data_IF_912475502423
#
_entry.id   IF_912475502423
#
_cell.length_a   1.000
_cell.length_b   1.000
_cell.length_c   1.000
_cell.angle_alpha   90.00
_cell.angle_beta   90.00
_cell.angle_gamma   90.00
#
_symmetry.space_group_name_H-M   'P 1'
#
loop_
_entity.id
_entity.type
_entity.pdbx_description
1 polymer ?
#
# COMPACT_ATOMS: atom_id res chain seq x y z
N UNK A 1 2.75 -28.18 4.48
CA UNK A 1 3.72 -27.50 3.95
C UNK A 1 4.24 -27.00 5.01
N UNK A 2 5.33 -26.66 5.39
CA UNK A 2 6.59 -25.89 6.19
C UNK A 2 7.13 -25.18 5.20
N UNK A 3 7.05 -24.03 5.75
CA UNK A 3 8.03 -22.57 5.18
C UNK A 3 9.21 -22.38 6.00
N UNK A 4 10.22 -21.67 5.24
CA UNK A 4 11.48 -21.54 6.03
C UNK A 4 11.39 -20.00 6.88
N UNK A 5 10.53 -20.31 7.46
CA UNK A 5 10.15 -18.86 8.29
C UNK A 5 11.04 -18.83 9.11
N UNK A 6 11.76 -19.50 9.59
CA UNK A 6 12.85 -19.03 10.93
C UNK A 6 13.64 -18.76 10.62
N UNK A 7 14.44 -19.48 9.45
CA UNK A 7 15.81 -19.03 8.35
C UNK A 7 15.53 -17.77 7.86
N UNK A 8 14.56 -17.30 7.16
CA UNK A 8 14.06 -16.42 6.23
C UNK A 8 13.87 -14.75 7.34
N UNK A 9 13.62 -15.01 8.81
CA UNK A 9 13.33 -14.33 9.87
C UNK A 9 15.05 -13.92 10.12
N UNK A 10 15.87 -14.80 10.30
CA UNK A 10 17.19 -14.54 10.62
C UNK A 10 18.02 -13.86 9.44
N UNK A 11 18.19 -14.19 8.50
CA UNK A 11 18.65 -13.70 6.69
C UNK A 11 18.28 -12.51 6.68
N UNK A 12 17.03 -11.83 6.81
CA UNK A 12 16.24 -10.92 6.83
C UNK A 12 16.30 -9.87 7.75
N UNK A 13 16.98 -10.00 8.74
CA UNK A 13 16.75 -9.39 10.55
C UNK A 13 15.56 -9.07 10.60
N UNK A 14 14.71 -9.70 10.43
CA UNK A 14 13.03 -9.41 10.52
C UNK A 14 13.24 -9.87 12.30
N UNK A 15 12.19 -8.90 12.76
CA UNK A 15 12.43 -8.59 14.49
C UNK A 15 11.21 -10.07 14.87
N UNK A 16 10.34 -9.76 14.12
CA UNK A 16 9.27 -10.73 14.02
C UNK A 16 8.22 -10.71 13.42
N UNK A 17 7.80 -12.05 12.88
CA UNK A 17 6.93 -12.35 11.63
C UNK A 17 5.75 -13.13 11.58
N UNK A 18 4.70 -12.70 10.60
CA UNK A 18 3.64 -13.97 10.51
C UNK A 18 3.24 -14.13 9.22
N UNK A 19 2.43 -15.18 9.04
CA UNK A 19 2.30 -15.26 7.64
C UNK A 19 1.22 -16.88 7.97
N UNK A 20 0.25 -16.82 6.90
CA UNK A 20 -0.66 -17.33 6.60
C UNK A 20 -1.05 -17.92 4.83
N UNK A 21 -1.43 -18.53 4.71
CA UNK A 21 -1.99 -18.65 3.46
C UNK A 21 -3.33 -19.93 3.39
N UNK A 22 -3.56 -19.67 1.93
CA UNK A 22 -5.02 -20.70 1.60
C UNK A 22 -4.10 -21.91 1.28
N UNK A 23 -4.44 -23.54 1.41
CA UNK A 23 -4.20 -24.32 0.88
C UNK A 23 -5.12 -25.68 1.13
N UNK A 24 -5.88 -26.54 -0.16
CA UNK A 24 -6.80 -27.70 0.58
C UNK A 24 -7.37 -27.62 1.52
N UNK A 25 -8.47 -26.47 1.40
CA UNK A 25 -9.51 -26.04 1.99
C UNK A 25 -9.28 -25.62 3.25
N UNK A 26 -8.04 -25.46 3.59
CA UNK A 26 -7.57 -24.56 4.96
C UNK A 26 -6.96 -23.38 5.67
N UNK A 27 -6.36 -22.91 6.16
CA UNK A 27 -5.52 -21.63 6.52
C UNK A 27 -4.06 -22.41 6.99
N UNK A 28 -3.47 -22.43 6.64
CA UNK A 28 -2.37 -22.52 7.14
C UNK A 28 -1.42 -21.09 7.61
N UNK A 29 -0.65 -21.88 9.03
CA UNK A 29 -0.43 -20.51 9.69
C UNK A 29 0.98 -20.70 10.50
N UNK A 30 1.99 -19.90 10.06
CA UNK A 30 3.37 -20.09 10.98
C UNK A 30 3.73 -18.04 11.54
N UNK A 31 4.42 -18.51 12.61
CA UNK A 31 4.78 -16.79 12.91
C UNK A 31 6.10 -17.56 13.97
N UNK A 32 7.26 -16.52 13.93
CA UNK A 32 8.20 -16.34 14.72
C UNK A 32 9.06 -15.11 14.94
N UNK A 33 10.20 -15.30 15.62
CA UNK A 33 10.74 -13.91 16.44
C UNK A 33 9.91 -13.09 17.18
N UNK A 34 9.97 -12.03 17.78
CA UNK A 34 9.67 -10.81 18.29
C UNK A 34 8.81 -10.02 18.28
N UNK A 35 7.31 -9.83 18.57
CA UNK A 35 6.87 -8.67 18.19
C UNK A 35 7.05 -7.45 18.83
N UNK A 36 8.16 -7.20 20.03
CA UNK A 36 8.97 -6.09 20.64
C UNK A 36 10.29 -6.81 21.20
N UNK A 37 11.11 -6.20 21.09
CA UNK A 37 12.32 -6.91 21.21
C UNK A 37 13.11 -6.40 22.91
N UNK A 38 12.48 -4.97 23.22
CA UNK A 38 12.79 -4.97 24.46
C UNK A 38 11.70 -5.55 26.04
N UNK A 39 10.67 -6.09 25.27
CA UNK A 39 9.30 -6.44 26.43
C UNK A 39 9.87 -8.43 26.09
N UNK A 40 10.81 -8.84 24.82
CA UNK A 40 10.95 -10.32 24.53
C UNK A 40 9.64 -11.05 23.84
N UNK A 41 8.32 -10.38 23.95
CA UNK A 41 7.34 -11.01 23.56
C UNK A 41 7.10 -11.48 21.98
N UNK A 42 7.25 -12.88 22.06
CA UNK A 42 6.85 -13.70 20.76
C UNK A 42 5.82 -13.56 19.74
N UNK A 43 5.83 -13.27 18.83
CA UNK A 43 5.18 -13.44 17.79
C UNK A 43 3.99 -14.76 17.78
N UNK A 44 2.70 -14.76 17.40
CA UNK A 44 1.78 -16.31 17.45
C UNK A 44 1.33 -15.75 16.23
N UNK A 45 0.77 -17.21 15.69
CA UNK A 45 -0.21 -16.88 14.63
C UNK A 45 -1.06 -15.99 14.56
N UNK A 46 -1.76 -15.94 16.28
CA UNK A 46 -2.64 -14.90 17.03
C UNK A 46 -2.03 -13.47 16.90
N UNK A 47 -0.83 -13.02 16.76
CA UNK A 47 -0.56 -12.25 16.71
C UNK A 47 -1.42 -10.50 15.88
N UNK A 48 -1.03 -9.98 16.11
CA UNK A 48 -1.53 -8.34 15.26
C UNK A 48 -1.02 -7.00 15.51
N UNK A 49 -0.71 -7.37 13.49
CA UNK A 49 0.52 -6.41 12.83
C UNK A 49 -0.34 -5.60 12.42
N UNK A 50 -0.11 -3.82 11.96
CA UNK A 50 -0.57 -3.04 10.96
C UNK A 50 -0.25 -3.53 9.69
N UNK A 51 -1.50 -3.48 9.06
CA UNK A 51 -1.33 -4.37 7.87
C UNK A 51 -1.33 -3.09 6.68
N UNK A 52 -0.94 -2.00 6.81
CA UNK A 52 -0.91 -0.57 6.43
C UNK A 52 -1.64 -0.23 5.25
N UNK A 53 -1.37 -0.09 4.00
CA UNK A 53 -2.03 0.09 3.17
C UNK A 53 -2.79 -0.64 2.37
N UNK A 54 -2.46 -2.41 2.85
CA UNK A 54 -3.38 -3.18 2.90
C UNK A 54 -4.84 -2.60 2.98
N UNK A 55 -5.03 -1.88 3.74
CA UNK A 55 -6.26 -1.12 4.35
C UNK A 55 -7.18 -0.91 3.32
N UNK A 56 -6.13 0.07 2.26
CA UNK A 56 -6.97 0.76 0.97
C UNK A 56 -8.02 -0.57 0.21
N UNK A 57 -7.69 -1.36 0.46
CA UNK A 57 -8.16 -2.46 -0.35
C UNK A 57 -9.89 -3.01 0.43
N UNK A 58 -9.58 -2.93 1.67
CA UNK A 58 -11.03 -2.71 2.49
C UNK A 58 -11.61 -1.50 2.11
N UNK A 59 -11.52 -0.44 2.14
CA UNK A 59 -12.08 0.93 2.10
C UNK A 59 -12.37 0.93 0.82
N UNK A 60 -12.07 0.23 -0.42
CA UNK A 60 -12.61 -0.02 -1.57
C UNK A 60 -13.37 -0.96 -1.48
N UNK A 61 -13.64 -1.80 -0.64
CA UNK A 61 -14.54 -2.90 -0.85
C UNK A 61 -15.96 -2.64 0.08
N UNK A 62 -15.45 -1.46 0.82
CA UNK A 62 -17.15 -0.87 1.81
C UNK A 62 -17.79 0.38 0.52
N UNK A 63 -16.84 1.06 -0.64
CA UNK A 63 -17.15 1.48 -1.43
C UNK A 63 -17.71 0.85 -2.50
N UNK A 64 -17.60 -0.38 -2.93
CA UNK A 64 -17.92 -1.13 -3.84
C UNK A 64 -19.29 -1.74 -2.88
N UNK A 65 -19.57 -1.71 -1.76
CA UNK A 65 -20.66 -2.15 -1.13
C UNK A 65 -21.69 -0.99 -1.69
N UNK A 66 -21.00 0.08 -1.37
CA UNK A 66 -22.67 1.22 -0.91
C UNK A 66 -22.16 1.69 -2.93
N UNK A 67 -22.17 1.19 -3.73
CA UNK A 67 -22.02 1.41 -4.93
C UNK A 67 -22.93 -0.08 -5.39
N UNK A 68 -23.11 -1.28 -5.29
CA UNK A 68 -24.57 -2.41 -4.86
C UNK A 68 -25.46 -1.85 -4.31
N UNK A 69 -25.43 -1.35 -3.44
CA UNK A 69 -26.44 -0.50 -2.24
C UNK A 69 -27.32 0.61 -3.50
N UNK A 70 -26.97 0.86 -4.88
CA UNK A 70 -27.42 2.05 -5.85
C UNK A 70 -26.90 3.23 -4.78
N UNK A 71 -26.73 3.93 -3.84
CA UNK A 71 -25.78 4.86 -2.94
C UNK A 71 -25.17 5.88 -3.52
N UNK A 72 -24.04 5.41 -4.87
CA UNK A 72 -23.28 5.93 -5.80
C UNK A 72 -22.74 5.24 -6.60
N UNK A 73 -22.15 5.54 -7.54
CA UNK A 73 -21.34 5.17 -8.56
C UNK A 73 -19.57 5.62 -9.02
N UNK A 74 -19.16 4.98 -9.73
CA UNK A 74 -17.75 5.34 -9.74
C UNK A 74 -17.75 5.78 -10.42
N UNK A 75 -18.48 6.79 -11.36
CA UNK A 75 -18.44 8.59 -11.83
C UNK A 75 -19.16 8.90 -11.09
N UNK A 76 -19.34 8.92 -10.17
CA UNK A 76 -19.89 10.36 -9.16
C UNK A 76 -18.97 11.28 -8.49
N UNK A 77 -19.56 12.15 -8.38
CA UNK A 77 -18.17 12.97 -8.20
C UNK A 77 -18.03 13.32 -6.58
N UNK A 78 -16.89 13.71 -6.01
CA UNK A 78 -16.71 12.99 -4.42
C UNK A 78 -17.29 14.46 -3.68
N UNK A 79 -17.54 15.80 -5.00
CA UNK A 79 -18.44 16.75 -4.12
C UNK A 79 -19.69 16.96 -4.04
N UNK A 80 -20.67 15.63 -4.27
CA UNK A 80 -22.12 15.25 -4.56
C UNK A 80 -22.05 15.09 -3.12
N UNK A 81 -21.09 13.77 -2.39
CA UNK A 81 -21.07 13.74 -1.35
C UNK A 81 -20.14 14.89 0.14
N UNK A 82 -19.49 15.52 -0.46
CA UNK A 82 -18.57 16.36 0.04
C UNK A 82 -18.40 17.33 -0.64
N UNK A 83 -19.52 18.25 -0.31
CA UNK A 83 -19.12 19.41 -0.88
C UNK A 83 -17.99 20.34 -1.22
N UNK A 84 -16.99 20.32 -0.07
CA UNK A 84 -15.61 20.47 -0.25
C UNK A 84 -14.47 20.56 -1.45
N UNK A 85 -14.82 18.98 -1.59
CA UNK A 85 -13.83 18.18 -2.76
C UNK A 85 -14.10 19.02 -4.51
N UNK A 86 -12.95 18.95 -4.54
CA UNK A 86 -13.00 19.27 -6.36
C UNK A 86 -14.11 18.47 -6.86
N UNK A 87 -14.76 19.27 -7.88
CA UNK A 87 -15.58 18.63 -8.49
C UNK A 87 -15.05 18.05 -9.57
N UNK A 88 -14.50 18.11 -9.96
CA UNK A 88 -13.33 16.88 -11.13
C UNK A 88 -13.09 16.02 -10.48
N UNK A 89 -13.04 15.28 -8.85
CA UNK A 89 -12.70 14.15 -8.64
C UNK A 89 -13.79 13.18 -8.45
N UNK A 90 -14.04 12.43 -8.93
CA UNK A 90 -14.61 10.90 -8.77
C UNK A 90 -14.14 10.06 -7.76
N UNK A 91 -15.26 9.21 -7.82
CA UNK A 91 -14.93 7.79 -6.69
C UNK A 91 -14.13 7.18 -7.40
N UNK A 92 -14.38 6.92 -8.99
CA UNK A 92 -12.77 6.02 -9.60
C UNK A 92 -11.60 6.89 -9.42
N UNK A 93 -11.52 7.95 -9.65
CA UNK A 93 -10.44 8.69 -9.32
C UNK A 93 -9.99 8.64 -7.73
N UNK A 94 -10.46 8.35 -6.39
CA UNK A 94 -9.73 8.34 -5.26
C UNK A 94 -9.44 7.06 -5.38
N UNK A 95 -10.36 5.64 -6.16
CA UNK A 95 -9.79 4.20 -5.57
C UNK A 95 -8.61 3.56 -6.66
N UNK A 96 -8.62 4.43 -7.47
CA UNK A 96 -7.59 4.26 -8.59
C UNK A 96 -6.16 5.33 -8.69
N UNK A 97 -6.07 6.02 -7.40
CA UNK A 97 -5.18 6.97 -7.15
C UNK A 97 -4.73 7.83 -8.90
N UNK A 98 -5.77 8.53 -8.86
CA UNK A 98 -6.01 9.46 -10.01
C UNK A 98 -6.68 10.89 -9.77
N UNK A 99 -6.75 10.97 -8.70
CA UNK A 99 -7.62 12.15 -8.31
C UNK A 99 -6.43 13.48 -7.81
N UNK A 100 -5.36 13.62 -8.17
CA UNK A 100 -4.35 14.41 -7.90
C UNK A 100 -4.48 14.96 -7.11
N UNK A 101 -5.41 14.07 -5.72
CA UNK A 101 -5.44 14.52 -4.21
C UNK A 101 -4.28 14.55 -3.35
N UNK A 102 -3.89 15.34 -2.70
CA UNK A 102 -2.36 15.01 -2.26
C UNK A 102 -2.20 13.85 -1.24
N UNK A 103 -0.85 13.07 -1.76
CA UNK A 103 -0.84 12.09 -1.47
C UNK A 103 0.06 11.48 -0.19
N UNK A 104 0.65 12.77 0.25
CA UNK A 104 1.36 12.81 1.34
C UNK A 104 1.19 13.88 2.22
N UNK A 105 -0.20 14.38 2.53
CA UNK A 105 -0.81 15.22 3.72
C UNK A 105 -0.93 14.47 4.70
N UNK A 106 0.15 13.66 5.69
CA UNK A 106 0.05 13.24 6.81
C UNK A 106 -0.45 14.41 8.30
N UNK A 107 -1.88 14.93 7.80
CA UNK A 107 -2.41 15.97 8.69
C UNK A 107 -2.81 15.19 10.09
N UNK A 108 -2.89 15.18 11.15
CA UNK A 108 -2.77 14.75 12.70
C UNK A 108 -4.31 16.12 13.08
N UNK A 109 -5.83 15.30 13.06
CA UNK A 109 -6.59 16.40 13.40
C UNK A 109 -7.28 15.87 14.69
N UNK A 110 -6.99 14.78 15.16
CA UNK A 110 -6.78 14.43 16.71
C UNK A 110 -7.73 13.08 16.63
N UNK A 111 -8.26 12.69 17.68
CA UNK A 111 -8.50 11.05 17.87
C UNK A 111 -10.21 11.12 17.56
N UNK A 112 -10.90 12.40 17.54
CA UNK A 112 -12.14 12.43 17.69
C UNK A 112 -12.65 11.81 16.78
N UNK A 113 -14.15 11.43 16.56
CA UNK A 113 -14.99 11.04 15.48
C UNK A 113 -15.20 11.82 14.33
N UNK A 114 -14.93 13.27 14.81
CA UNK A 114 -14.51 13.97 13.50
C UNK A 114 -13.54 14.32 13.06
N UNK A 115 -12.37 13.35 12.88
CA UNK A 115 -11.15 13.39 12.26
C UNK A 115 -11.38 13.32 10.70
N UNK A 116 -11.96 12.21 10.34
CA UNK A 116 -12.11 12.26 8.95
C UNK A 116 -12.67 13.75 8.14
N UNK A 117 -13.76 14.32 9.33
CA UNK A 117 -13.96 15.79 8.64
C UNK A 117 -13.65 16.94 8.77
N UNK A 118 -12.23 16.57 9.58
CA UNK A 118 -11.42 17.90 9.77
C UNK A 118 -10.16 17.44 8.87
N UNK A 119 -9.96 16.23 8.70
CA UNK A 119 -9.01 16.36 7.26
C UNK A 119 -8.71 16.15 6.32
N UNK A 120 -10.62 16.08 5.50
CA UNK A 120 -11.20 16.27 4.57
C UNK A 120 -11.56 17.88 4.20
N UNK A 121 -11.76 18.49 5.56
CA UNK A 121 -11.41 20.33 5.11
C UNK A 121 -10.66 20.74 5.00
N UNK A 122 -9.32 20.29 5.31
CA UNK A 122 -7.89 20.70 5.89
C UNK A 122 -6.88 20.26 3.83
N UNK A 123 -7.57 19.06 4.08
CA UNK A 123 -7.20 18.39 1.84
C UNK A 123 -7.75 19.32 0.92
N UNK A 124 -8.99 19.35 1.17
CA UNK A 124 -9.77 20.24 0.36
C UNK A 124 -9.20 21.73 -0.18
N UNK A 125 -8.43 22.42 0.92
CA UNK A 125 -8.17 23.69 0.83
C UNK A 125 -6.17 23.81 -0.13
N UNK A 126 -6.02 22.44 -0.17
CA UNK A 126 -4.75 22.37 -0.71
C UNK A 126 -5.23 21.92 -2.94
N UNK A 127 -4.41 22.57 -3.81
CA UNK A 127 -4.33 22.41 -5.15
C UNK A 127 -3.96 20.85 -5.52
N UNK A 128 -4.73 20.60 -6.22
CA UNK A 128 -4.22 18.97 -7.01
C UNK A 128 -2.92 19.01 -7.34
N UNK A 129 -2.35 18.11 -7.01
CA UNK A 129 -0.87 18.13 -7.56
C UNK A 129 -1.01 17.66 -8.89
N UNK A 130 -1.92 17.07 -9.81
CA UNK A 130 -2.08 17.01 -10.96
C UNK A 130 -3.61 16.82 -11.56
N UNK A 131 -4.25 17.33 -12.88
CA UNK A 131 -5.83 17.79 -13.20
C UNK A 131 -6.39 15.72 -12.43
N UNK A 132 -7.27 15.87 -12.53
CA UNK A 132 -8.25 14.71 -11.98
C UNK A 132 -8.19 13.49 -13.15
N UNK A 133 -7.49 12.55 -12.86
CA UNK A 133 -7.62 11.42 -14.06
C UNK A 133 -6.10 11.65 -15.60
N UNK A 134 -5.48 12.87 -14.82
CA UNK A 134 -4.14 12.61 -15.70
C UNK A 134 -3.01 11.54 -15.71
N UNK A 135 -2.65 11.32 -14.37
CA UNK A 135 -1.80 10.32 -14.15
C UNK A 135 -2.32 9.41 -12.55
N UNK A 136 -1.56 8.18 -12.92
CA UNK A 136 -1.20 7.12 -11.31
C UNK A 136 -0.15 8.52 -10.31
N UNK A 137 -1.02 8.81 -9.32
CA UNK A 137 0.10 9.26 -8.15
C UNK A 137 -0.86 8.94 -7.30
N UNK A 138 -0.17 7.96 -6.25
CA UNK A 138 -0.24 7.16 -5.07
C UNK A 138 -0.92 7.94 -3.93
N UNK A 139 -1.79 8.20 -3.62
CA UNK A 139 -2.67 8.85 -2.72
C UNK A 139 -3.44 8.12 -1.39
N UNK A 140 -2.83 8.89 -0.25
CA UNK A 140 -3.23 8.32 0.89
C UNK A 140 -3.98 8.90 1.52
N UNK A 141 -4.03 10.19 0.92
CA UNK A 141 -4.88 11.58 1.24
C UNK A 141 -6.65 11.07 1.00
N UNK A 142 -6.45 10.75 -1.12
CA UNK A 142 -7.50 10.08 -1.49
C UNK A 142 -8.62 8.96 -0.60
N UNK A 143 -7.90 8.13 -0.90
CA UNK A 143 -8.13 7.21 0.64
C UNK A 143 -8.68 7.61 1.88
N UNK A 144 -8.43 8.08 2.64
CA UNK A 144 -8.80 9.26 4.20
C UNK A 144 -9.97 9.68 3.69
N UNK A 145 -10.68 10.47 1.97
CA UNK A 145 -11.48 11.06 1.45
C UNK A 145 -12.45 9.97 1.02
N UNK A 146 -12.10 9.10 0.77
CA UNK A 146 -12.88 7.79 0.63
C UNK A 146 -13.39 7.48 1.70
N UNK A 147 -12.85 6.99 2.60
CA UNK A 147 -13.20 6.67 3.79
C UNK A 147 -14.23 8.00 4.88
N UNK A 148 -14.26 8.94 4.35
CA UNK A 148 -15.02 10.35 5.05
C UNK A 148 -16.73 10.13 4.00
N UNK A 149 -16.48 9.92 2.70
CA UNK A 149 -17.83 9.48 2.19
C UNK A 149 -18.48 7.83 2.49
N UNK A 150 -17.69 6.93 3.30
CA UNK A 150 -18.55 6.17 3.72
C UNK A 150 -19.38 6.79 4.76
N UNK A 151 -18.34 7.31 5.46
CA UNK A 151 -19.05 8.06 6.83
C UNK A 151 -20.15 8.73 6.45
N UNK A 152 -20.51 9.72 6.02
CA UNK A 152 -21.45 10.35 5.42
C UNK A 152 -22.57 9.62 4.57
N UNK A 153 -22.50 8.83 4.20
CA UNK A 153 -23.43 7.85 3.32
C UNK A 153 -24.19 6.91 4.21
N UNK A 154 -22.92 6.25 5.09
CA UNK A 154 -23.50 5.24 6.68
C UNK A 154 -24.16 6.01 7.58
N UNK A 155 -23.97 7.55 7.90
CA UNK A 155 -24.15 7.85 8.78
C UNK A 155 -23.27 7.10 10.33
N UNK A 156 -22.10 6.14 10.05
CA UNK A 156 -21.45 5.76 10.94
C UNK A 156 -20.05 6.41 11.08
N UNK A 157 -18.94 6.27 11.94
CA UNK A 157 -17.84 6.55 11.90
C UNK A 157 -17.16 5.91 11.25
N UNK A 158 -16.04 5.98 10.27
CA UNK A 158 -15.52 4.35 9.37
C UNK A 158 -14.66 3.29 10.23
N UNK A 159 -14.31 3.41 11.85
CA UNK A 159 -14.05 2.33 12.04
C UNK A 159 -15.17 0.78 12.15
N UNK A 160 -16.90 1.85 12.52
CA UNK A 160 -17.79 1.09 12.80
C UNK A 160 -18.44 0.53 11.77
N UNK A 161 -18.47 1.35 10.54
CA UNK A 161 -18.95 1.15 9.22
C UNK A 161 -17.90 -0.44 8.77
N UNK A 162 -16.63 -0.19 9.01
CA UNK A 162 -16.02 -1.17 8.53
C UNK A 162 -16.40 -2.26 9.54
N UNK A 163 -16.19 -2.16 10.71
CA UNK A 163 -16.99 -3.38 11.54
C UNK A 163 -18.01 -3.89 10.61
N UNK A 164 -19.26 -3.28 10.59
CA UNK A 164 -20.54 -4.14 10.19
C UNK A 164 -20.64 -4.36 9.09
N UNK A 165 -19.86 -3.86 8.04
CA UNK A 165 -20.02 -3.89 6.50
C UNK A 165 -18.60 -5.56 6.66
N UNK A 166 -17.91 -5.31 6.90
CA UNK A 166 -16.47 -6.43 6.30
C UNK A 166 -16.71 -7.25 7.69
N UNK A 167 -15.95 -7.33 8.59
CA UNK A 167 -15.40 -7.77 9.66
C UNK A 167 -16.40 -8.78 10.37
N UNK A 168 -17.80 -8.34 10.73
CA UNK A 168 -18.30 -8.90 11.17
C UNK A 168 -18.61 -10.38 10.52
N UNK A 169 -19.24 -9.78 9.31
CA UNK A 169 -20.08 -10.91 8.67
C UNK A 169 -19.03 -11.93 8.02
N UNK A 170 -18.02 -11.32 7.82
CA UNK A 170 -16.45 -11.96 7.70
C UNK A 170 -15.66 -13.07 8.93
N UNK A 171 -16.35 -12.87 10.34
CA UNK A 171 -15.87 -13.81 11.62
C UNK A 171 -14.79 -12.81 11.30
N UNK A 172 -13.84 -11.97 11.62
CA UNK A 172 -12.60 -11.92 11.28
C UNK A 172 -12.02 -11.13 12.79
N UNK A 173 -12.18 -11.43 13.85
CA UNK A 173 -12.07 -12.02 15.10
C UNK A 173 -10.75 -11.12 15.60
N UNK A 174 -9.95 -10.72 14.68
CA UNK A 174 -8.45 -10.44 14.97
C UNK A 174 -8.47 -9.49 14.10
N UNK A 175 -9.11 -8.53 13.79
CA UNK A 175 -8.96 -6.96 12.96
C UNK A 175 -9.71 -6.11 13.57
N UNK A 176 -8.95 -4.68 14.00
CA UNK A 176 -9.27 -3.99 14.81
C UNK A 176 -8.31 -2.80 14.23
N UNK A 177 -8.74 -1.16 14.59
CA UNK A 177 -8.63 -0.38 13.91
C UNK A 177 -8.13 0.77 14.91
N UNK A 178 -8.49 0.44 16.26
CA UNK A 178 -8.39 1.14 17.36
C UNK A 178 -7.20 0.57 18.09
N UNK A 179 -6.28 1.69 18.73
CA UNK A 179 -5.32 1.27 19.59
C UNK A 179 -6.12 0.33 21.75
N UNK A 180 -6.36 1.04 21.77
CA UNK A 180 -7.59 0.56 22.68
C UNK A 180 -7.99 -0.68 22.79
N UNK A 181 -8.54 -1.67 21.10
CA UNK A 181 -9.13 -2.01 21.12
C UNK A 181 -8.09 -3.24 20.84
N UNK A 182 -7.17 -3.10 20.46
CA UNK A 182 -5.77 -3.88 20.18
C UNK A 182 -4.80 -4.49 21.32
N UNK A 183 -5.33 -3.41 22.71
CA UNK A 183 -4.36 -3.79 23.75
C UNK A 183 -5.22 -5.04 24.19
N UNK A 184 -6.13 -5.79 24.04
CA UNK A 184 -6.69 -7.11 24.42
C UNK A 184 -5.80 -7.98 23.67
N UNK A 185 -4.95 -8.06 22.51
CA UNK A 185 -4.24 -8.87 22.34
C UNK A 185 -2.99 -8.77 21.93
N UNK A 186 -1.54 -9.78 22.12
CA UNK A 186 -0.33 -9.73 21.50
C UNK A 186 -0.25 -8.74 19.85
N UNK A 187 -0.22 -7.59 19.92
CA UNK A 187 0.48 -6.95 18.60
C UNK A 187 1.93 -6.15 18.89
N UNK A 188 2.25 -6.49 17.69
CA UNK A 188 3.52 -5.94 17.39
C UNK A 188 3.33 -4.60 17.26
N UNK A 189 5.12 -4.12 17.92
CA UNK A 189 5.86 -3.03 17.94
C UNK A 189 6.43 -2.70 16.28
N UNK A 190 6.57 -1.36 16.00
CA UNK A 190 7.40 -1.62 14.74
C UNK A 190 8.99 -1.28 14.91
N UNK A 191 9.49 -1.71 14.39
CA UNK A 191 10.92 -1.82 14.44
C UNK A 191 11.56 -1.00 13.62
N UNK A 192 12.51 0.06 13.78
CA UNK A 192 13.30 1.10 13.26
C UNK A 192 15.19 0.82 13.01
N UNK A 193 15.28 1.16 12.17
CA UNK A 193 16.96 1.50 11.83
C UNK A 193 17.72 0.14 11.43
N UNK A 194 19.03 -0.01 11.62
CA UNK A 194 19.81 -1.40 11.48
C UNK A 194 19.94 -1.53 12.42
N UNK A 195 19.61 -1.16 13.36
CA UNK A 195 19.57 -1.86 15.27
C UNK A 195 18.47 -2.86 15.54
N UNK A 196 17.51 -2.52 14.56
CA UNK A 196 15.77 -2.81 14.69
C UNK A 196 15.70 -2.59 15.97
N UNK A 197 14.98 -0.98 16.43
CA UNK A 197 15.04 -0.40 17.68
C UNK A 197 13.83 -0.52 17.61
N UNK A 198 12.74 -0.70 18.86
CA UNK A 198 11.48 -0.32 18.61
C UNK A 198 11.17 1.00 18.87
N UNK A 199 9.96 1.44 17.80
CA UNK A 199 9.51 2.97 17.50
C UNK A 199 8.86 3.57 18.67
N UNK A 200 9.16 4.69 19.43
CA UNK A 200 8.41 5.39 20.14
C UNK A 200 6.87 6.13 19.97
N UNK A 201 6.72 5.32 18.56
CA UNK A 201 5.62 5.67 18.01
C UNK A 201 4.59 4.47 17.17
N UNK A 202 3.28 4.20 18.32
CA UNK A 202 2.66 3.10 17.80
C UNK A 202 2.13 3.25 16.54
N UNK A 203 1.28 4.24 15.77
CA UNK A 203 1.34 4.06 14.68
C UNK A 203 1.08 5.27 14.09
N UNK A 204 0.30 5.26 13.23
CA UNK A 204 -0.07 6.82 12.17
C UNK A 204 -1.40 7.54 12.76
N UNK A 205 -1.45 8.58 12.28
CA UNK A 205 -2.80 9.49 12.88
C UNK A 205 -4.21 8.61 12.47
N UNK A 206 -5.18 9.29 13.19
CA UNK A 206 -6.81 8.45 12.92
C UNK A 206 -6.88 9.01 11.51
N UNK A 207 -6.86 10.22 11.67
CA UNK A 207 -6.88 11.17 10.52
C UNK A 207 -7.02 9.70 8.49
N UNK A 208 -5.98 9.07 9.02
CA UNK A 208 -5.42 8.37 8.36
C UNK A 208 -6.32 6.54 8.02
N UNK A 209 -6.91 6.55 9.14
CA UNK A 209 -7.62 5.29 9.39
C UNK A 209 -7.92 4.47 8.09
N UNK A 210 -8.81 5.10 6.88
CA UNK A 210 -8.82 4.41 5.62
C UNK A 210 -8.21 4.11 5.06
N UNK A 211 -6.82 5.01 4.55
CA UNK A 211 -5.47 4.69 4.41
C UNK A 211 -4.64 4.00 4.83
N UNK A 212 -4.76 3.19 6.16
CA UNK A 212 -3.35 2.52 6.55
C UNK A 212 -3.40 1.76 7.92
N UNK A 213 -4.62 2.28 9.29
CA UNK A 213 -4.77 1.78 10.36
C UNK A 213 -5.01 0.26 10.66
N UNK A 214 -5.85 -0.44 9.56
CA UNK A 214 -6.02 -1.56 9.90
C UNK A 214 -4.71 -2.61 11.01
N UNK A 215 -4.99 -3.23 12.10
CA UNK A 215 -4.21 -4.47 12.59
C UNK A 215 -5.16 -5.30 12.50
N UNK A 216 -4.53 -6.43 11.64
CA UNK A 216 -4.68 -7.68 11.65
C UNK A 216 -3.82 -8.96 11.84
N UNK A 217 -4.66 -10.20 12.03
CA UNK A 217 -4.05 -11.31 11.90
C UNK A 217 -3.63 -11.84 10.20
N UNK A 218 -2.73 -12.57 9.86
CA UNK A 218 -2.38 -13.11 8.79
C UNK A 218 -3.48 -14.12 8.39
N UNK A 219 -4.32 -14.68 9.54
CA UNK A 219 -4.91 -15.32 8.94
C UNK A 219 -6.81 -14.61 8.35
N UNK A 220 -6.77 -13.43 9.02
CA UNK A 220 -8.23 -12.74 8.89
C UNK A 220 -7.59 -12.18 7.74
N UNK A 221 -6.57 -11.63 7.24
CA UNK A 221 -6.17 -11.27 5.50
C UNK A 221 -6.50 -12.05 4.63
N UNK A 222 -6.11 -13.10 5.17
CA UNK A 222 -6.22 -14.66 4.07
C UNK A 222 -7.90 -15.01 4.26
N UNK A 223 -8.69 -14.44 5.00
CA UNK A 223 -9.98 -15.00 4.61
C UNK A 223 -10.61 -13.78 4.16
N UNK A 224 -10.23 -12.20 4.43
CA UNK A 224 -10.94 -11.45 3.86
C UNK A 224 -10.34 -11.85 2.27
N UNK A 225 -9.13 -12.27 1.67
CA UNK A 225 -8.20 -12.38 0.43
C UNK A 225 -9.20 -13.08 -0.41
N UNK A 226 -9.90 -14.22 0.75
CA UNK A 226 -10.26 -15.24 0.00
C UNK A 226 -12.31 -14.92 -1.06
N UNK A 227 -12.19 -13.42 -0.61
CA UNK A 227 -13.59 -12.98 -1.31
C UNK A 227 -13.26 -12.63 -2.78
N UNK A 228 -11.78 -12.20 -2.78
CA UNK A 228 -11.57 -12.13 -4.47
C UNK A 228 -10.88 -13.15 -4.92
N UNK A 229 -10.91 -14.35 -4.69
CA UNK A 229 -10.25 -15.75 -5.03
C UNK A 229 -11.45 -16.64 -5.53
N UNK A 230 -12.28 -16.32 -4.62
CA UNK A 230 -13.29 -17.91 -4.25
C UNK A 230 -14.85 -17.33 -4.02
N UNK A 231 -15.38 -16.21 -4.03
CA UNK A 231 -16.36 -15.15 -3.65
C UNK A 231 -16.86 -15.55 -1.72
N UNK A 232 -17.84 -15.33 -1.95
CA UNK A 232 -18.76 -16.06 -0.30
C UNK A 232 -18.48 -14.65 0.16
N UNK A 233 -18.23 -13.59 0.05
CA UNK A 233 -18.13 -12.53 1.49
C UNK A 233 -19.06 -11.55 1.08
N UNK A 234 -19.33 -10.36 1.72
CA UNK A 234 -20.40 -9.29 1.39
C UNK A 234 -20.78 -8.77 -0.16
N UNK A 235 -19.29 -8.80 -0.75
CA UNK A 235 -19.29 -8.00 -2.02
C UNK A 235 -19.46 -9.27 -3.18
N UNK A 236 -20.22 -8.84 -3.94
CA UNK A 236 -21.13 -9.86 -5.04
C UNK A 236 -20.09 -9.58 -6.03
N UNK A 237 -19.90 -11.11 -7.04
CA UNK A 237 -18.99 -11.77 -8.02
C UNK A 237 -18.79 -10.30 -9.06
N UNK A 238 -19.33 -9.80 -9.33
CA UNK A 238 -19.53 -8.55 -10.10
C UNK A 238 -18.14 -7.38 -9.89
N UNK A 239 -18.55 -6.91 -8.69
CA UNK A 239 -17.89 -6.17 -7.75
C UNK A 239 -16.48 -6.41 -7.80
N UNK A 240 -16.57 -7.62 -7.15
CA UNK A 240 -15.08 -8.20 -7.34
C UNK A 240 -13.94 -8.22 -8.60
N UNK A 241 -14.90 -8.77 -9.44
CA UNK A 241 -14.80 -8.36 -11.11
C UNK A 241 -13.86 -7.28 -11.42
N UNK A 242 -15.11 -6.28 -11.03
CA UNK A 242 -14.95 -4.67 -11.49
C UNK A 242 -13.52 -4.11 -10.42
N UNK A 243 -13.47 -4.59 -9.28
CA UNK A 243 -12.41 -4.38 -8.22
C UNK A 243 -10.53 -4.84 -8.89
N UNK A 244 -11.30 -6.19 -9.78
CA UNK A 244 -9.70 -6.70 -10.14
C UNK A 244 -9.08 -6.87 -11.58
N UNK A 245 -10.41 -5.68 -12.44
CA UNK A 245 -9.77 -5.62 -13.44
C UNK A 245 -8.91 -4.39 -13.78
N UNK A 246 -7.88 -4.29 -15.04
CA UNK A 246 -7.04 -2.94 -14.86
C UNK A 246 -7.77 -1.90 -15.38
N UNK A 247 -7.57 -0.70 -14.86
CA UNK A 247 -7.94 0.60 -14.88
C UNK A 247 -6.95 1.61 -15.22
N UNK A 248 -5.65 1.69 -14.37
CA UNK A 248 -4.71 2.58 -15.02
C UNK A 248 -3.28 1.44 -15.18
N UNK A 249 -2.52 1.24 -16.48
CA UNK A 249 -1.84 1.39 -16.72
C UNK A 249 -0.06 2.38 -15.51
N UNK A 250 0.75 1.35 -15.15
CA UNK A 250 1.41 2.41 -14.18
C UNK A 250 2.74 2.97 -14.78
N UNK A 251 3.18 3.93 -14.45
CA UNK A 251 4.78 4.35 -15.71
C UNK A 251 6.03 3.58 -15.67
N UNK A 252 6.07 3.03 -13.71
CA UNK A 252 7.03 1.92 -13.90
C UNK A 252 6.39 0.92 -13.16
N UNK A 253 7.10 -0.44 -13.11
CA UNK A 253 6.79 -1.46 -12.12
C UNK A 253 7.33 -1.82 -11.15
N UNK A 254 6.76 -0.92 -9.88
CA UNK A 254 7.42 -0.85 -8.59
C UNK A 254 6.98 -2.37 -8.35
N UNK A 255 5.79 -2.44 -8.23
CA UNK A 255 5.21 -3.86 -7.29
C UNK A 255 3.86 -4.87 -8.73
N UNK A 256 3.82 -4.02 -9.45
CA UNK A 256 2.90 -4.41 -10.56
C UNK A 256 2.91 -3.54 -11.82
N UNK A 257 2.26 -3.51 -12.92
CA UNK A 257 2.34 -3.01 -14.58
C UNK A 257 0.82 -2.33 -14.61
N UNK A 258 -0.09 -2.59 -13.59
CA UNK A 258 -1.67 -1.86 -13.72
C UNK A 258 -1.97 -1.88 -12.04
N UNK A 259 -2.89 -0.64 -11.80
CA UNK A 259 -3.85 -0.27 -11.04
C UNK A 259 -5.39 -0.78 -10.82
N UNK A 260 -5.89 -1.60 -10.08
CA UNK A 260 -7.21 -1.61 -10.62
C UNK A 260 -8.20 -0.91 -9.45
N UNK A 261 -9.34 -1.00 -8.69
CA UNK A 261 -10.20 -0.56 -7.50
C UNK A 261 -9.63 -0.65 -6.55
N UNK A 262 -8.76 -0.32 -5.85
CA UNK A 262 -7.80 -0.32 -4.45
C UNK A 262 -6.69 -1.31 -4.53
N UNK A 263 -6.95 -2.19 -6.25
CA UNK A 263 -5.72 -3.29 -6.50
C UNK A 263 -4.38 -3.05 -6.89
N UNK A 264 -3.02 -3.67 -6.89
CA UNK A 264 -2.30 -3.45 -7.42
C UNK A 264 -2.29 -4.79 -8.60
N UNK A 265 -1.91 -4.79 -9.74
CA UNK A 265 -2.30 -5.50 -10.26
C UNK A 265 -1.45 -5.73 -11.71
N UNK A 266 -0.50 -7.03 -11.45
CA UNK A 266 0.34 -8.14 -12.25
C UNK A 266 -0.29 -9.26 -13.15
N UNK A 267 1.16 -9.47 -13.67
CA UNK A 267 0.83 -10.73 -14.50
C UNK A 267 1.43 -11.73 -14.01
N UNK A 268 2.12 -13.18 -13.44
CA UNK A 268 3.35 -14.45 -13.65
C UNK A 268 2.96 -15.45 -14.45
N UNK A 269 3.94 -15.15 -14.75
CA UNK A 269 4.22 -16.48 -16.18
C UNK A 269 2.61 -16.34 -16.72
N UNK A 270 2.18 -15.50 -17.21
CA UNK A 270 0.97 -15.25 -17.92
C UNK A 270 -0.31 -15.31 -16.84
N UNK A 271 -0.59 -15.14 -16.09
CA UNK A 271 -1.47 -15.76 -14.66
C UNK A 271 -1.71 -14.23 -13.73
N UNK A 272 -2.59 -13.97 -13.66
CA UNK A 272 -3.26 -12.69 -12.89
C UNK A 272 -3.09 -12.74 -11.79
N UNK A 273 -2.50 -11.34 -10.66
CA UNK A 273 -2.43 -11.73 -9.79
C UNK A 273 -2.69 -10.39 -9.11
N UNK A 274 -3.76 -10.02 -7.91
CA UNK A 274 -4.17 -9.19 -7.11
C UNK A 274 -2.65 -9.09 -5.93
N UNK A 275 -2.49 -8.08 -5.80
CA UNK A 275 -1.83 -7.68 -4.72
C UNK A 275 -1.66 -6.69 -4.31
N UNK A 276 -1.71 -6.49 -2.84
CA UNK A 276 -1.04 -5.01 -1.90
C UNK A 276 -0.16 -5.35 -1.16
N UNK A 277 0.59 -4.30 -1.13
CA UNK A 277 1.41 -3.73 -0.06
C UNK A 277 0.97 -2.77 0.96
N UNK A 278 1.60 -3.00 2.49
CA UNK A 278 1.54 -1.87 3.31
C UNK A 278 2.71 -1.53 4.30
N UNK A 279 2.62 -0.48 4.49
CA UNK A 279 3.96 -0.49 5.25
C UNK A 279 3.39 0.76 6.38
N UNK A 280 3.76 0.70 7.57
CA UNK A 280 3.53 1.97 8.08
C UNK A 280 4.91 2.09 9.45
N UNK A 281 5.17 2.61 10.33
CA UNK A 281 6.02 3.04 11.06
C UNK A 281 6.55 1.56 11.73
N UNK A 282 7.87 0.80 11.26
CA UNK A 282 8.39 0.05 11.20
C UNK A 282 7.60 -1.42 11.10
N UNK A 283 6.67 -1.40 10.23
CA UNK A 283 5.98 -2.82 10.37
C UNK A 283 5.07 -2.60 8.53
N UNK A 284 5.56 -3.95 8.38
CA UNK A 284 5.08 -4.49 6.87
C UNK A 284 4.15 -5.48 6.84
N UNK A 285 3.15 -5.19 5.95
CA UNK A 285 2.48 -6.23 5.34
C UNK A 285 2.56 -6.59 3.81
N UNK A 286 2.02 -7.66 3.18
CA UNK A 286 1.39 -7.94 2.19
C UNK A 286 0.46 -8.99 1.96
N UNK A 287 -0.19 -8.78 1.28
CA UNK A 287 -1.32 -9.81 0.38
C UNK A 287 -1.19 -9.89 -0.79
N UNK A 288 -1.40 -11.40 -0.83
CA UNK A 288 -1.38 -11.91 -2.92
C UNK A 288 -2.94 -12.65 -2.82
N UNK A 289 -3.10 -12.57 -3.94
CA UNK A 289 -4.62 -13.34 -4.13
C UNK A 289 -4.78 -13.58 -5.73
N UNK A 290 -4.49 -15.05 -6.01
CA UNK A 290 -4.80 -15.84 -7.13
C UNK A 290 -5.87 -16.18 -7.54
N UNK A 291 -6.96 -14.94 -8.22
CA UNK A 291 -8.39 -15.88 -8.36
C UNK A 291 -7.83 -17.71 -9.17
N UNK A 292 -7.58 -17.71 -10.64
CA UNK A 292 -7.79 -18.93 -10.83
C UNK A 292 -7.38 -20.14 -10.17
N UNK A 293 -5.94 -19.97 -9.39
CA UNK A 293 -5.91 -21.19 -8.17
C UNK A 293 -6.43 -21.08 -6.94
N UNK A 294 -7.37 -19.79 -6.95
CA UNK A 294 -7.81 -20.20 -5.47
C UNK A 294 -6.43 -19.56 -4.16
N UNK A 295 -5.21 -19.20 -4.89
CA UNK A 295 -4.37 -18.89 -3.71
C UNK A 295 -4.20 -17.62 -3.25
N UNK A 296 -4.48 -17.64 -1.94
CA UNK A 296 -4.49 -16.45 -1.16
C UNK A 296 -3.45 -16.56 -0.09
N UNK A 297 -2.24 -15.42 0.24
CA UNK A 297 -1.30 -15.67 1.06
C UNK A 297 -0.95 -14.07 1.58
N UNK A 298 -1.15 -14.31 2.69
CA UNK A 298 -0.95 -12.95 3.53
C UNK A 298 0.56 -12.83 4.40
N UNK A 299 1.73 -11.87 4.43
CA UNK A 299 2.52 -11.69 5.50
C UNK A 299 3.03 -10.47 5.95
N UNK A 300 3.20 -10.76 7.47
CA UNK A 300 3.27 -9.85 8.31
C UNK A 300 4.89 -9.20 8.59
N UNK A 301 5.40 -8.56 9.01
CA UNK A 301 6.83 -8.34 9.57
C UNK A 301 6.39 -7.03 10.33
N UNK A 302 7.46 -6.42 11.34
CA UNK A 302 7.72 -5.71 11.97
C UNK A 302 9.25 -5.00 12.44
N UNK A 303 9.82 -5.08 11.25
CA UNK A 303 10.82 -4.50 11.14
C UNK A 303 11.98 -5.36 9.88
N UNK A 304 13.23 -4.71 9.79
CA UNK A 304 14.47 -5.31 9.09
C UNK A 304 14.48 -5.60 7.56
N UNK A 305 15.09 -6.10 6.86
CA UNK A 305 14.45 -6.08 5.27
C UNK A 305 13.26 -6.96 4.81
N UNK A 306 12.11 -5.52 5.04
CA UNK A 306 10.87 -6.62 4.68
C UNK A 306 10.55 -6.73 3.19
N UNK A 307 11.54 -5.66 2.54
CA UNK A 307 11.18 -6.36 1.11
C UNK A 307 12.21 -7.49 0.42
N UNK A 308 13.06 -7.50 0.83
CA UNK A 308 14.02 -8.82 0.63
C UNK A 308 13.10 -10.17 1.30
N UNK A 309 12.91 -10.10 2.59
CA UNK A 309 11.94 -11.25 3.42
C UNK A 309 10.61 -11.89 2.21
N UNK A 310 9.92 -10.39 2.36
CA UNK A 310 8.70 -11.10 1.49
C UNK A 310 8.85 -11.73 -0.21
N UNK A 311 10.11 -10.99 -0.51
CA UNK A 311 10.20 -11.51 -2.40
C UNK A 311 10.87 -13.05 -1.92
N UNK A 312 11.67 -13.50 -0.65
CA UNK A 312 12.17 -14.79 -0.49
C UNK A 312 11.23 -15.66 -0.19
N UNK A 313 10.25 -14.81 0.68
CA UNK A 313 8.56 -15.91 1.23
C UNK A 313 7.90 -16.41 0.03
N UNK A 314 7.98 -15.35 -0.96
CA UNK A 314 6.61 -15.03 -1.56
C UNK A 314 7.46 -16.04 -2.88
N UNK A 315 8.72 -16.50 -3.20
CA UNK A 315 9.49 -17.21 -4.11
C UNK A 315 9.66 -18.76 -3.68
N UNK A 316 9.15 -18.89 -1.84
CA UNK A 316 8.99 -20.30 -1.46
C UNK A 316 7.95 -20.71 -1.86
N UNK A 317 6.85 -20.11 -1.59
CA UNK A 317 5.45 -20.53 -1.62
C UNK A 317 4.96 -20.61 -2.81
N UNK A 318 5.10 -19.26 -3.75
CA UNK A 318 3.98 -19.18 -5.02
C UNK A 318 4.02 -20.82 -6.19
N UNK A 319 5.81 -21.37 -6.17
CA UNK A 319 6.16 -22.36 -6.68
C UNK A 319 5.11 -23.64 -6.57
N UNK A 320 4.79 -23.69 -4.95
CA UNK A 320 3.99 -24.59 -4.62
C UNK A 320 2.50 -24.68 -4.52
N UNK A 321 2.36 -23.64 -4.15
CA UNK A 321 0.43 -23.49 -3.86
C UNK A 321 0.13 -22.45 -4.82
N UNK A 322 0.74 -22.65 -5.78
CA UNK A 322 -0.08 -21.54 -7.18
C UNK A 322 0.53 -22.43 -8.30
N UNK A 323 2.06 -22.75 -8.53
CA UNK A 323 2.73 -22.96 -9.99
C UNK A 323 2.77 -22.27 -10.61
N UNK A 324 3.70 -20.82 -9.64
CA UNK A 324 3.87 -19.81 -10.02
C UNK A 324 5.40 -18.99 -9.90
N UNK A 325 6.06 -18.37 -10.65
CA UNK A 325 7.31 -18.05 -10.45
C UNK A 325 7.10 -16.52 -10.31
N UNK A 326 7.51 -15.88 -8.52
CA UNK A 326 7.08 -14.78 -8.78
C UNK A 326 8.06 -13.63 -9.73
N UNK A 327 8.20 -12.81 -10.13
CA UNK A 327 9.19 -11.76 -10.67
C UNK A 327 10.21 -11.56 -10.16
N UNK A 328 11.07 -11.91 -11.41
CA UNK A 328 12.61 -11.36 -10.03
C UNK A 328 12.59 -10.36 -10.07
N UNK A 329 13.73 -9.56 -8.67
CA UNK A 329 13.69 -8.40 -8.75
C UNK A 329 14.42 -7.97 -9.69
N UNK A 330 14.04 -6.18 -10.03
CA UNK A 330 14.82 -6.16 -11.48
C UNK A 330 16.30 -5.77 -10.70
N UNK A 331 17.09 -6.22 -11.92
CA UNK A 331 18.43 -5.74 -12.19
C UNK A 331 19.21 -4.80 -13.41
N UNK A 332 20.32 -3.95 -12.80
CA UNK A 332 20.57 -3.42 -13.88
C UNK A 332 21.07 -4.05 -15.08
N UNK A 333 20.97 -3.71 -16.67
CA UNK A 333 21.41 -4.34 -17.22
C UNK A 333 22.76 -5.03 -17.42
N UNK A 334 22.93 -6.13 -17.92
CA UNK A 334 24.35 -6.18 -18.52
C UNK A 334 24.37 -6.82 -19.70
N UNK A 335 25.11 -6.43 -20.62
CA UNK A 335 25.63 -5.24 -20.63
C UNK A 335 25.00 -3.79 -20.19
N UNK A 336 25.67 -2.91 -19.51
CA UNK A 336 25.53 -1.68 -19.00
C UNK A 336 24.60 -0.68 -20.24
N UNK A 337 23.12 -0.08 -19.70
CA UNK A 337 22.51 0.39 -20.88
C UNK A 337 23.48 1.74 -21.31
N UNK A 338 23.67 1.73 -22.93
CA UNK A 338 24.35 2.89 -23.59
C UNK A 338 23.12 4.41 -23.17
N UNK A 339 21.83 4.36 -23.15
CA UNK A 339 21.08 5.21 -22.75
C UNK A 339 21.79 5.95 -21.60
N UNK A 340 21.57 7.62 -21.87
CA UNK A 340 21.83 8.81 -20.45
C UNK A 340 20.75 9.70 -20.56
N UNK A 341 20.58 9.44 -18.74
CA UNK A 341 19.49 10.34 -18.32
C UNK A 341 19.56 12.07 -18.54
N UNK A 342 20.88 12.46 -18.86
CA UNK A 342 20.99 13.94 -18.56
C UNK A 342 19.99 15.09 -19.12
N UNK A 343 19.09 14.60 -20.46
CA UNK A 343 17.95 15.15 -20.65
C UNK A 343 16.84 14.95 -19.64
N UNK A 344 16.75 14.33 -18.50
CA UNK A 344 16.08 14.51 -17.42
C UNK A 344 16.26 14.81 -15.92
N UNK A 345 17.67 15.33 -15.85
CA UNK A 345 17.98 16.38 -15.06
C UNK A 345 17.67 17.10 -14.70
N UNK A 346 17.41 17.68 -13.25
CA UNK A 346 16.59 18.69 -13.09
C UNK A 346 15.66 17.92 -11.39
N UNK A 347 15.29 19.62 -10.97
CA UNK A 347 14.49 18.89 -9.39
C UNK A 347 12.83 18.85 -10.30
N UNK A 348 12.73 18.21 -9.48
CA UNK A 348 11.10 17.64 -9.35
C UNK A 348 10.64 18.01 -8.00
N UNK A 349 9.33 18.46 -7.78
CA UNK A 349 8.80 18.86 -6.51
C UNK A 349 7.27 18.34 -6.71
N UNK A 350 6.72 17.79 -5.51
CA UNK A 350 5.63 18.09 -5.08
C UNK A 350 5.49 18.41 -3.64
N UNK A 351 3.99 18.46 -2.87
CA UNK A 351 3.70 18.24 -1.28
C UNK A 351 4.15 17.04 -0.59
N UNK A 352 5.21 17.65 0.09
CA UNK A 352 5.96 16.66 1.07
C UNK A 352 7.44 15.93 0.35
N UNK A 353 7.70 16.55 -0.70
CA UNK A 353 8.80 15.74 -1.46
C UNK A 353 9.58 16.34 -2.54
N UNK A 354 10.73 16.89 -2.45
CA UNK A 354 11.80 17.35 -3.63
C UNK A 354 12.97 16.58 -3.97
N UNK A 355 12.63 15.85 -5.27
CA UNK A 355 13.41 15.12 -6.00
C UNK A 355 14.58 15.96 -6.73
N UNK A 356 15.92 15.66 -6.72
CA UNK A 356 16.99 16.26 -7.48
C UNK A 356 17.23 15.27 -8.49
N UNK A 357 17.20 14.83 -9.67
CA UNK A 357 18.40 14.39 -10.47
C UNK A 357 19.14 14.41 -10.87
N UNK A 358 20.16 14.01 -11.06
CA UNK A 358 22.16 14.26 -11.28
C UNK A 358 22.34 13.01 -12.52
N UNK A 359 23.33 13.04 -13.25
CA UNK A 359 23.88 11.99 -13.79
C UNK A 359 24.25 11.05 -12.51
N UNK A 360 23.49 9.84 -12.88
CA UNK A 360 23.78 8.29 -12.32
C UNK A 360 23.15 8.57 -10.67
N UNK A 361 22.67 9.87 -10.18
CA UNK A 361 22.28 9.97 -8.87
C UNK A 361 20.81 10.77 -8.80
N UNK A 362 19.75 10.25 -7.78
CA UNK A 362 18.83 10.84 -7.41
C UNK A 362 19.03 11.33 -5.95
N UNK A 363 18.48 12.20 -5.47
CA UNK A 363 18.54 12.57 -4.17
C UNK A 363 16.88 12.78 -3.81
N UNK A 364 16.52 12.32 -2.90
CA UNK A 364 15.29 12.50 -2.31
C UNK A 364 15.37 13.26 -1.14
N UNK A 365 14.44 14.26 -0.71
CA UNK A 365 14.02 15.24 0.44
C UNK A 365 12.91 15.07 0.79
N UNK A 366 12.16 14.91 1.79
CA UNK A 366 11.34 15.29 2.25
C UNK A 366 10.98 16.78 2.59
N UNK A 367 10.08 17.16 2.25
CA UNK A 367 9.57 18.66 2.02
C UNK A 367 8.82 19.39 3.19
N UNK A 368 7.85 18.34 4.10
CA UNK A 368 6.40 18.13 4.67
C UNK A 368 7.27 18.25 6.08
N UNK A 369 6.02 18.48 6.61
CA UNK A 369 6.29 18.22 8.84
C UNK A 369 6.70 16.56 8.91
N UNK A 370 7.53 16.03 7.74
CA UNK A 370 8.21 14.83 8.24
C UNK A 370 9.71 15.34 7.65
N UNK A 371 10.19 16.45 7.26
CA UNK A 371 12.01 16.85 6.59
C UNK A 371 12.36 17.04 7.93
N UNK A 372 12.18 17.06 8.89
CA UNK A 372 12.74 17.08 10.20
C UNK A 372 13.16 15.38 10.93
N UNK A 373 12.46 14.53 10.23
CA UNK A 373 12.41 13.26 10.80
C UNK A 373 13.74 12.47 9.98
N UNK A 374 13.92 12.69 8.51
CA UNK A 374 14.58 11.86 7.65
C UNK A 374 15.57 12.69 6.84
N UNK A 375 16.54 12.52 7.16
CA UNK A 375 17.68 13.36 6.22
C UNK A 375 17.43 12.93 4.81
N UNK A 376 18.01 13.69 3.96
CA UNK A 376 18.15 13.46 2.44
C UNK A 376 18.53 12.40 2.59
N UNK A 377 17.97 11.35 1.73
CA UNK A 377 18.33 10.11 0.95
C UNK A 377 18.71 9.94 -0.45
N UNK A 378 20.52 9.53 -0.89
CA UNK A 378 20.53 9.63 -1.69
C UNK A 378 20.65 7.89 -2.58
N UNK A 379 20.63 8.09 -3.95
CA UNK A 379 20.16 7.16 -4.50
C UNK A 379 20.95 6.46 -5.57
N UNK A 380 21.73 5.22 -5.77
CA UNK A 380 22.39 5.25 -7.07
C UNK A 380 21.42 5.19 -8.21
N UNK A 381 21.85 5.41 -9.32
CA UNK A 381 20.62 5.67 -10.46
C UNK A 381 21.18 4.95 -11.48
N UNK A 382 20.80 3.77 -12.43
CA UNK A 382 21.22 3.14 -12.97
C UNK A 382 20.21 3.40 -14.65
N UNK A 383 20.38 3.95 -15.59
CA UNK A 383 19.37 3.72 -17.15
C UNK A 383 19.25 2.08 -17.27
N UNK A 384 18.23 2.00 -17.92
CA UNK A 384 17.22 0.60 -17.64
C UNK A 384 16.86 1.06 -19.37
N UNK A 385 16.59 2.05 -20.03
CA UNK A 385 15.86 2.92 -21.56
C UNK A 385 16.05 4.70 -21.77
N UNK A 386 15.86 4.60 -22.10
CA UNK A 386 15.77 6.39 -22.46
C UNK A 386 14.49 7.14 -21.46
N UNK A 387 13.72 6.12 -21.16
CA UNK A 387 12.82 7.03 -20.02
C UNK A 387 12.68 6.22 -18.54
N UNK A 388 13.01 5.04 -18.61
CA UNK A 388 13.52 4.02 -17.23
C UNK A 388 14.77 4.30 -16.21
N UNK A 389 14.43 3.74 -15.54
CA UNK A 389 16.05 3.55 -14.59
C UNK A 389 15.32 2.68 -13.45
N UNK A 390 16.60 2.10 -12.47
CA UNK A 390 16.73 1.51 -11.63
C UNK A 390 17.28 2.63 -10.46
N UNK A 391 16.65 2.44 -9.33
CA UNK A 391 17.05 3.38 -8.04
C UNK A 391 17.48 2.65 -6.57
N UNK A 392 18.48 2.41 -6.29
CA UNK A 392 19.04 1.97 -5.07
C UNK A 392 19.89 2.83 -3.88
N UNK A 393 19.26 2.94 -3.09
CA UNK A 393 20.00 3.33 -1.89
C UNK A 393 21.13 2.70 -1.33
N UNK A 394 22.50 3.21 -1.05
CA UNK A 394 23.54 1.83 -0.66
C UNK A 394 22.83 1.69 0.19
N UNK A 395 23.32 0.61 0.76
CA UNK A 395 22.82 -0.18 1.67
C UNK A 395 21.68 -1.52 1.09
N UNK A 396 20.93 -1.21 0.43
CA UNK A 396 19.80 -1.66 0.03
C UNK A 396 19.92 -2.90 -1.12
N UNK A 397 18.86 -4.36 -0.48
CA UNK A 397 19.46 -5.22 -1.58
C UNK A 397 18.64 -5.13 -2.87
N UNK A 398 17.74 -4.54 -3.00
CA UNK A 398 17.01 -4.53 -3.99
C UNK A 398 16.82 -3.25 -4.83
N UNK A 399 17.12 -3.31 -6.14
CA UNK A 399 16.79 -1.69 -7.20
C UNK A 399 14.96 -1.51 -7.17
N UNK A 400 14.54 -0.26 -7.28
CA UNK A 400 13.66 0.43 -7.02
C UNK A 400 13.83 0.78 -8.24
N UNK A 401 12.29 0.38 -9.60
CA UNK A 401 12.16 1.27 -11.03
C UNK A 401 11.35 2.74 -10.91
N UNK A 402 11.79 3.31 -11.82
CA UNK A 402 11.02 4.42 -11.79
C UNK A 402 11.46 5.15 -13.26
N UNK A 403 10.43 6.19 -13.79
CA UNK A 403 10.10 6.46 -14.86
C UNK A 403 10.36 7.82 -14.88
N UNK A 404 10.66 8.47 -16.39
CA UNK A 404 10.78 9.49 -16.69
C UNK A 404 9.63 9.79 -17.83
N UNK A 405 8.26 10.67 -17.96
CA UNK A 405 7.48 10.91 -18.90
C UNK A 405 6.90 12.03 -19.42
N UNK A 406 5.89 12.63 -19.96
CA UNK A 406 5.05 13.63 -20.21
C UNK A 406 3.53 13.15 -19.87
N UNK A 407 2.84 14.41 -19.05
CA UNK A 407 1.62 14.53 -19.27
C UNK A 407 0.62 14.95 -20.71
N UNK A 408 -0.50 14.60 -20.82
CA UNK A 408 -1.26 14.79 -21.65
C UNK A 408 -1.11 16.52 -22.47
N UNK A 409 -0.52 16.91 -21.72
CA UNK A 409 0.01 18.34 -21.97
C UNK A 409 1.24 18.66 -22.06
N UNK A 410 1.63 17.74 -21.99
CA UNK A 410 3.50 17.94 -22.09
C UNK A 410 4.04 18.21 -21.43
N UNK A 411 4.06 18.40 -19.75
CA UNK A 411 4.08 18.53 -18.81
C UNK A 411 5.43 17.29 -18.40
N UNK A 412 6.24 17.63 -17.80
CA UNK A 412 7.30 16.59 -17.31
C UNK A 412 7.27 16.28 -16.26
N UNK A 413 7.42 14.87 -15.66
CA UNK A 413 7.18 14.07 -14.78
C UNK A 413 7.68 13.36 -14.26
N UNK A 414 8.57 12.96 -13.22
CA UNK A 414 9.18 11.83 -12.36
C UNK A 414 7.94 11.00 -11.99
N UNK A 415 7.92 9.69 -12.21
CA UNK A 415 7.37 8.74 -11.85
C UNK A 415 8.37 7.88 -10.76
N UNK A 416 8.50 8.18 -9.58
CA UNK A 416 9.47 7.20 -8.32
C UNK A 416 8.28 7.04 -7.33
N UNK A 417 9.09 6.00 -6.19
CA UNK A 417 8.21 5.40 -4.69
C UNK A 417 6.68 5.43 -4.99
N UNK A 418 5.80 4.97 -6.25
CA UNK A 418 4.90 4.89 -6.52
C UNK A 418 4.25 6.63 -6.80
N UNK A 419 4.59 7.83 -6.72
CA UNK A 419 4.52 9.08 -7.06
C UNK A 419 4.53 9.35 -8.15
N UNK A 420 3.67 10.26 -8.96
CA UNK A 420 3.54 11.03 -10.01
C UNK A 420 4.08 12.64 -9.38
N UNK A 421 5.27 13.36 -9.83
CA UNK A 421 6.45 14.40 -9.41
C UNK A 421 6.55 15.25 -10.54
N UNK A 422 5.71 16.50 -10.57
CA UNK A 422 6.12 17.45 -11.39
C UNK A 422 7.24 17.96 -11.38
N UNK A 423 8.40 18.40 -12.74
CA UNK A 423 9.48 19.02 -13.17
C UNK A 423 8.93 20.30 -12.98
N UNK A 424 10.33 21.39 -11.72
CA UNK A 424 10.11 22.39 -11.47
C UNK A 424 11.26 22.99 -12.17
N UNK A 425 12.21 22.98 -11.93
CA UNK A 425 13.27 23.05 -13.23
C UNK A 425 14.22 22.42 -13.66
#
# INVERSE_FOLDING_TARGET
>A
MTIRLAELIEEFQVPGASTAYWHDGEIHRQAGGLLNRDTGVEATPGSLFQIGSVTKVWTTAMIMLLIEQGRLTLGTPVSEVLPEIDPSVTIEHLLTHTSGLDGDFFHDTGRGDDCLEKYVTAIAARPLAHPAGATHSYSNGGFSVAGRVVEVITGKVWDTALRDQLVTPLGLTGTWTLPEDVLRFRAATGHLGDANDPTPTWGIMRSNSPAGQICATAADLVRFGRTFAAGGGPLSEESVRAMAKPRVEVPARVYGTHWGLGWILDTWDGTPVLLHGGNTIGQAAMLWVVPSTGTVIALLANGGDTDGFFHAVAADLFPRLAGLRPPSPPQPPDPPSEHDLAAHEGVYERTGARITVRTAELIYENTSDLADLQPPMSFDLVPTGEHRFLARRPGDRLWTPGAFYSLRDGSPHLYFGVRSTPKTS
#
